data_IF_361329618587
#
_entry.id   IF_361329618587
#
_cell.length_a   1.000
_cell.length_b   1.000
_cell.length_c   1.000
_cell.angle_alpha   90.00
_cell.angle_beta   90.00
_cell.angle_gamma   90.00
#
_symmetry.space_group_name_H-M   'P 1'
#
loop_
_entity.id
_entity.type
_entity.pdbx_description
1 polymer ?
#
# COMPACT_ATOMS: atom_id res chain seq x y z
N UNK A 1 -11.27 10.04 4.70
CA UNK A 1 -10.13 9.31 3.93
C UNK A 1 -10.50 7.89 4.27
N UNK A 2 -9.57 7.27 2.78
CA UNK A 2 -10.10 5.92 2.38
C UNK A 2 -9.06 4.93 3.29
N UNK A 3 -9.66 3.76 3.52
CA UNK A 3 -9.04 2.80 4.51
C UNK A 3 -8.68 1.15 3.79
N UNK A 4 -7.71 0.69 3.60
CA UNK A 4 -7.32 -0.10 2.82
C UNK A 4 -6.87 -1.47 3.68
N UNK A 5 -7.65 -2.13 4.19
CA UNK A 5 -7.06 -3.48 4.73
C UNK A 5 -6.35 -4.18 3.91
N UNK A 6 -5.17 -4.63 4.59
CA UNK A 6 -4.49 -5.42 3.42
C UNK A 6 -3.86 -6.83 3.58
N UNK A 7 -3.70 -7.76 2.82
CA UNK A 7 -3.17 -8.95 2.71
C UNK A 7 -2.31 -8.89 2.15
N UNK A 8 -1.06 -9.89 2.69
CA UNK A 8 0.07 -10.43 2.43
C UNK A 8 -0.18 -12.23 2.36
N UNK A 9 0.32 -12.23 0.65
CA UNK A 9 0.24 -14.02 0.26
C UNK A 9 1.41 -14.48 0.03
N UNK A 10 2.23 -15.55 1.04
CA UNK A 10 3.05 -16.27 0.72
C UNK A 10 2.71 -17.74 0.61
N UNK A 11 2.95 -18.83 -0.22
CA UNK A 11 3.07 -19.93 -0.64
C UNK A 11 1.38 -20.32 -0.22
N UNK A 12 -0.13 -19.53 -0.79
CA UNK A 12 -1.52 -19.84 -1.30
C UNK A 12 -1.49 -19.42 0.63
N UNK A 13 -1.08 -18.80 1.58
CA UNK A 13 -1.63 -18.42 2.66
C UNK A 13 -1.53 -16.96 2.92
N UNK A 14 -2.02 -16.27 3.88
CA UNK A 14 -2.25 -14.97 4.63
C UNK A 14 -0.58 -15.26 5.80
N UNK A 15 -0.12 -14.42 5.47
CA UNK A 15 1.53 -14.03 6.19
C UNK A 15 1.23 -12.68 6.61
N UNK A 16 2.29 -12.18 7.71
CA UNK A 16 2.64 -10.81 8.39
C UNK A 16 4.21 -11.23 8.00
N UNK A 17 5.37 -10.55 7.31
CA UNK A 17 6.50 -10.33 7.62
C UNK A 17 7.09 -9.27 8.18
N UNK A 18 8.05 -9.79 8.90
CA UNK A 18 8.98 -8.60 9.93
C UNK A 18 9.66 -8.08 8.76
N UNK A 19 9.51 -6.88 8.84
CA UNK A 19 10.79 -6.04 8.28
C UNK A 19 10.85 -6.42 6.76
N UNK A 20 9.99 -7.38 6.28
CA UNK A 20 10.08 -8.21 4.76
C UNK A 20 10.80 -9.27 4.93
N UNK A 21 11.54 -9.75 5.66
CA UNK A 21 11.92 -10.87 5.79
C UNK A 21 11.59 -12.23 5.71
N UNK A 22 11.01 -12.96 4.23
CA UNK A 22 10.45 -13.87 3.88
C UNK A 22 11.13 -15.44 4.50
N UNK A 23 12.30 -15.44 5.28
CA UNK A 23 12.35 -16.71 6.18
C UNK A 23 11.34 -16.34 7.28
N UNK A 24 10.98 -15.44 7.86
CA UNK A 24 10.24 -15.66 9.26
C UNK A 24 9.04 -15.25 8.86
N UNK A 25 8.12 -15.59 8.58
CA UNK A 25 6.61 -15.38 8.09
C UNK A 25 5.89 -15.81 9.23
N UNK A 26 4.84 -14.90 9.60
CA UNK A 26 3.76 -15.49 10.52
C UNK A 26 2.60 -16.24 9.48
N UNK A 27 2.62 -17.16 9.77
CA UNK A 27 1.48 -17.43 8.92
C UNK A 27 -0.05 -17.32 9.83
N UNK A 28 -0.87 -16.55 9.25
CA UNK A 28 -1.83 -16.42 9.75
C UNK A 28 -3.10 -18.07 9.00
N UNK A 29 -3.39 -18.65 10.06
CA UNK A 29 -4.31 -19.79 9.64
C UNK A 29 -6.05 -19.14 9.53
N UNK A 30 -6.33 -18.54 8.34
CA UNK A 30 -7.47 -17.98 7.96
C UNK A 30 -7.78 -18.50 6.46
N UNK A 31 -8.73 -18.16 5.71
CA UNK A 31 -9.16 -18.39 4.19
C UNK A 31 -8.84 -16.83 3.48
N UNK A 32 -7.82 -16.86 2.89
CA UNK A 32 -8.12 -15.64 1.86
C UNK A 32 -9.08 -14.87 1.70
N UNK A 33 -9.94 -15.75 0.87
CA UNK A 33 -11.09 -15.13 -0.02
C UNK A 33 -12.18 -14.80 0.78
N UNK A 34 -12.44 -15.76 1.75
CA UNK A 34 -13.47 -15.08 2.68
C UNK A 34 -12.87 -13.80 3.83
N UNK A 35 -11.22 -13.75 4.44
CA UNK A 35 -10.98 -12.49 4.53
C UNK A 35 -11.15 -11.08 4.11
N UNK A 36 -11.18 -11.22 2.57
CA UNK A 36 -11.77 -10.07 1.52
C UNK A 36 -12.69 -9.63 1.29
N UNK A 37 -13.71 -10.96 1.30
CA UNK A 37 -15.36 -10.92 1.33
C UNK A 37 -15.87 -10.29 2.65
N UNK A 38 -14.98 -10.74 4.03
CA UNK A 38 -15.37 -10.15 5.29
C UNK A 38 -15.28 -8.38 5.34
N UNK A 39 -13.94 -8.17 4.84
CA UNK A 39 -13.73 -6.57 4.96
C UNK A 39 -14.73 -5.89 3.87
N UNK A 40 -15.12 -6.66 2.98
CA UNK A 40 -16.57 -6.02 1.96
C UNK A 40 -17.54 -5.89 2.86
N UNK A 41 -17.83 -6.86 3.53
CA UNK A 41 -19.40 -6.63 4.57
C UNK A 41 -19.05 -5.36 5.65
N UNK A 42 -17.62 -5.42 6.44
CA UNK A 42 -17.65 -4.57 7.22
C UNK A 42 -17.30 -3.14 7.12
N UNK A 43 -17.98 -3.28 5.74
CA UNK A 43 -17.84 -2.16 4.66
C UNK A 43 -16.44 -0.87 4.29
N UNK A 44 -15.52 -1.40 4.06
CA UNK A 44 -14.23 -1.57 3.48
C UNK A 44 -14.57 -1.25 1.99
N UNK A 45 -14.03 -0.38 1.17
CA UNK A 45 -14.69 0.55 0.20
C UNK A 45 -12.52 -0.04 -1.00
N UNK A 46 -12.07 -0.38 -0.35
CA UNK A 46 -11.00 -0.82 -1.45
C UNK A 46 -10.04 -1.86 -0.06
N UNK A 47 -9.49 -2.79 -0.80
CA UNK A 47 -8.07 -3.30 0.24
C UNK A 47 -6.81 -3.42 -0.79
N UNK A 48 -6.16 -3.64 0.13
CA UNK A 48 -4.46 -4.14 -0.77
C UNK A 48 -4.29 -5.20 -0.52
N UNK A 49 -3.83 -5.55 -1.64
CA UNK A 49 -3.18 -7.37 -1.36
C UNK A 49 -1.63 -7.43 -1.82
N UNK A 50 -1.14 -7.88 -1.26
CA UNK A 50 0.62 -8.04 -2.16
C UNK A 50 0.99 -9.44 -1.82
N UNK A 51 1.14 -10.23 -3.03
CA UNK A 51 1.62 -11.01 -3.09
C UNK A 51 3.68 -11.50 -3.23
N UNK A 52 3.83 -11.95 -2.46
CA UNK A 52 5.51 -11.89 -1.59
C UNK A 52 5.65 -13.22 -2.69
N UNK A 53 4.92 -13.92 -3.40
CA UNK A 53 5.51 -14.97 -4.00
C UNK A 53 6.43 -14.54 -5.81
N UNK A 54 5.12 -14.31 -5.93
CA UNK A 54 5.32 -12.76 -7.62
C UNK A 54 6.22 -11.41 -6.93
N UNK A 55 6.84 -11.18 -5.51
CA UNK A 55 8.06 -10.46 -5.44
C UNK A 55 9.29 -11.10 -5.85
N UNK A 56 9.24 -12.05 -5.07
CA UNK A 56 10.17 -13.46 -5.62
C UNK A 56 10.46 -14.07 -7.02
N UNK A 57 9.13 -14.06 -7.62
CA UNK A 57 9.93 -13.97 -8.57
C UNK A 57 9.13 -15.55 -9.00
N UNK A 58 7.82 -16.06 -8.68
CA UNK A 58 7.12 -17.40 -8.56
C UNK A 58 6.12 -16.81 -8.97
N UNK A 59 4.97 -17.76 -9.81
CA UNK A 59 4.04 -17.10 -9.89
C UNK A 59 2.79 -18.62 -8.95
N UNK A 60 2.90 -18.67 -7.95
CA UNK A 60 2.12 -20.04 -7.26
C UNK A 60 1.00 -19.44 -6.98
N UNK A 61 1.07 -17.92 -6.39
CA UNK A 61 -0.51 -17.74 -5.97
C UNK A 61 -1.09 -17.04 -7.34
N UNK A 62 -0.98 -17.18 -8.39
CA UNK A 62 -1.46 -16.64 -9.44
C UNK A 62 -3.22 -16.79 -9.07
N UNK A 63 -3.93 -18.36 -9.47
CA UNK A 63 -5.22 -18.66 -9.24
C UNK A 63 -6.18 -18.10 -8.05
N UNK A 64 -5.35 -18.34 -7.11
CA UNK A 64 -5.87 -17.35 -5.90
C UNK A 64 -6.10 -16.28 -5.72
N UNK A 65 -5.20 -15.47 -6.20
CA UNK A 65 -5.06 -13.69 -6.41
C UNK A 65 -6.34 -13.41 -7.51
N UNK A 66 -6.80 -14.51 -8.60
CA UNK A 66 -7.53 -13.77 -9.61
C UNK A 66 -9.05 -14.45 -9.03
N UNK A 67 -9.34 -15.63 -8.03
CA UNK A 67 -10.40 -15.71 -6.90
C UNK A 67 -10.43 -14.34 -6.20
N UNK A 68 -9.28 -14.18 -5.47
CA UNK A 68 -9.78 -12.69 -4.65
C UNK A 68 -10.51 -11.42 -5.62
N UNK A 69 -9.66 -11.07 -5.99
CA UNK A 69 -10.36 -9.95 -7.18
C UNK A 69 -11.44 -10.27 -7.57
N UNK A 70 -12.03 -11.54 -8.23
CA UNK A 70 -13.37 -11.57 -8.60
C UNK A 70 -14.16 -11.59 -7.20
N UNK A 71 -13.92 -11.99 -6.20
CA UNK A 71 -14.81 -12.55 -4.71
C UNK A 71 -14.86 -11.45 -3.54
N UNK A 72 -13.75 -10.50 -3.94
CA UNK A 72 -13.75 -9.60 -3.09
C UNK A 72 -15.18 -8.58 -2.82
N UNK A 73 -15.78 -8.67 -3.70
CA UNK A 73 -16.59 -7.54 -4.12
C UNK A 73 -16.87 -6.07 -4.24
N UNK A 74 -14.96 -5.64 -3.30
CA UNK A 74 -14.34 -4.53 -3.84
C UNK A 74 -13.20 -4.28 -3.89
N UNK A 75 -13.08 -3.22 -4.56
CA UNK A 75 -12.11 -3.23 -6.10
C UNK A 75 -10.45 -3.58 -4.90
N UNK A 76 -9.56 -4.00 -5.75
CA UNK A 76 -8.31 -5.04 -4.91
C UNK A 76 -7.04 -3.66 -5.49
N UNK A 77 -6.03 -3.39 -4.61
CA UNK A 77 -4.84 -2.42 -5.20
C UNK A 77 -3.81 -3.87 -4.99
N UNK A 78 -3.44 -3.90 -6.09
CA UNK A 78 -2.39 -5.37 -6.09
C UNK A 78 -1.38 -4.66 -6.12
N UNK A 79 -0.52 -5.48 -5.11
CA UNK A 79 1.38 -5.29 -5.21
C UNK A 79 1.74 -6.61 -5.56
N UNK A 80 2.94 -6.46 -6.03
CA UNK A 80 4.00 -7.62 -6.03
C UNK A 80 4.36 -8.28 -7.51
N UNK A 81 5.63 -8.22 -7.60
CA UNK A 81 5.90 -8.64 -9.06
C UNK A 81 5.68 -7.92 -10.39
N UNK A 82 5.47 -7.26 -10.39
CA UNK A 82 5.35 -6.05 -11.58
C UNK A 82 6.41 -5.54 -12.08
N UNK A 83 6.96 -6.69 -13.27
CA UNK A 83 8.31 -5.82 -13.68
C UNK A 83 8.51 -5.85 -15.28
N UNK A 84 7.48 -5.87 -15.93
CA UNK A 84 6.97 -5.57 -16.80
C UNK A 84 5.64 -5.34 -17.53
N UNK A 85 5.56 -4.45 -19.06
CA UNK A 85 3.87 -3.59 -19.16
C UNK A 85 2.65 -5.09 -19.17
N UNK A 86 3.38 -6.23 -19.65
CA UNK A 86 3.04 -7.42 -19.94
C UNK A 86 2.22 -7.55 -18.63
N UNK A 87 2.82 -7.89 -17.60
CA UNK A 87 1.87 -8.13 -16.00
C UNK A 87 0.91 -7.61 -15.55
N UNK A 88 1.47 -6.04 -15.69
CA UNK A 88 0.84 -4.64 -15.43
C UNK A 88 -0.33 -5.37 -16.25
N UNK A 89 -0.57 -4.83 -17.28
CA UNK A 89 -1.66 -5.19 -18.52
C UNK A 89 -2.67 -6.28 -18.25
N UNK A 90 -1.76 -7.40 -17.88
CA UNK A 90 -2.09 -8.88 -16.91
C UNK A 90 -3.43 -8.95 -15.94
N UNK A 91 -2.67 -8.17 -15.13
CA UNK A 91 -3.54 -7.58 -14.05
C UNK A 91 -4.82 -6.95 -13.71
N UNK A 92 -4.52 -5.90 -14.68
CA UNK A 92 -5.51 -4.86 -15.24
C UNK A 92 -6.72 -5.53 -15.72
N UNK A 93 -6.03 -6.49 -17.00
CA UNK A 93 -7.38 -7.09 -17.34
C UNK A 93 -8.25 -7.88 -16.47
N UNK A 94 -7.61 -8.92 -15.79
CA UNK A 94 -8.02 -9.52 -14.59
C UNK A 94 -8.95 -8.95 -13.56
N UNK A 95 -9.24 -7.75 -13.35
CA UNK A 95 -10.11 -6.76 -12.71
C UNK A 95 -9.55 -6.37 -11.37
N UNK A 96 -8.11 -6.03 -11.64
CA UNK A 96 -7.19 -5.29 -10.05
C UNK A 96 -7.62 -4.00 -10.54
N UNK A 97 -8.54 -3.53 -9.66
CA UNK A 97 -8.90 -1.85 -9.45
C UNK A 97 -7.30 -0.99 -9.69
N UNK A 98 -6.52 -1.44 -9.15
CA UNK A 98 -5.11 -0.92 -8.76
C UNK A 98 -3.86 -1.55 -9.10
N UNK A 99 -2.64 -1.47 -9.92
CA UNK A 99 -1.53 -2.14 -9.34
C UNK A 99 -0.39 -1.39 -9.34
N UNK A 100 0.60 -1.67 -8.31
CA UNK A 100 1.16 -1.15 -7.37
C UNK A 100 2.70 -1.39 -8.18
N UNK A 101 3.23 -0.47 -8.22
CA UNK A 101 4.55 -0.25 -9.55
C UNK A 101 5.91 0.56 -7.92
N UNK A 102 6.55 -0.78 -7.66
CA UNK A 102 8.25 -0.06 -7.25
C UNK A 102 9.60 -0.54 -7.91
N UNK A 103 9.68 -1.53 -8.08
CA UNK A 103 11.41 -2.07 -8.70
C UNK A 103 10.83 -1.40 -10.18
N UNK A 104 9.84 -1.55 -10.49
CA UNK A 104 10.09 -1.27 -11.95
C UNK A 104 10.23 0.45 -12.08
N UNK A 105 9.61 0.94 -11.24
CA UNK A 105 9.55 2.41 -11.50
C UNK A 105 11.19 3.16 -11.40
N UNK A 106 11.44 2.45 -10.54
CA UNK A 106 13.17 2.67 -10.37
C UNK A 106 14.13 2.17 -11.76
N UNK A 107 14.08 0.83 -12.12
CA UNK A 107 14.63 0.40 -13.43
C UNK A 107 14.20 1.12 -14.41
N UNK A 108 12.86 1.30 -15.12
CA UNK A 108 12.19 1.88 -16.18
C UNK A 108 11.55 2.92 -15.65
N UNK A 109 11.66 4.15 -15.27
CA UNK A 109 10.74 5.17 -15.08
C UNK A 109 10.09 6.00 -16.08
N UNK A 110 10.67 5.83 -17.56
CA UNK A 110 9.55 6.15 -18.95
C UNK A 110 8.46 5.21 -18.99
N UNK A 111 8.98 3.75 -19.09
CA UNK A 111 7.68 2.65 -18.41
C UNK A 111 6.61 3.04 -18.20
N UNK A 112 7.25 3.51 -16.76
CA UNK A 112 5.87 3.40 -15.66
C UNK A 112 5.24 5.05 -16.21
N UNK A 113 5.72 5.83 -16.52
CA UNK A 113 5.02 7.23 -16.48
C UNK A 113 4.01 6.99 -18.36
N UNK A 114 4.44 5.96 -18.93
CA UNK A 114 3.57 5.58 -20.32
C UNK A 114 2.89 4.57 -19.69
N UNK A 115 2.54 3.90 -18.54
CA UNK A 115 1.49 3.25 -18.69
C UNK A 115 0.31 3.94 -17.16
N UNK A 116 1.13 4.84 -16.44
CA UNK A 116 0.13 5.63 -15.90
C UNK A 116 -0.47 6.93 -16.85
N UNK A 117 -0.01 7.16 -18.00
CA UNK A 117 -0.76 7.88 -18.79
C UNK A 117 -2.02 6.54 -20.03
N UNK A 118 -1.61 5.61 -19.89
CA UNK A 118 -2.39 4.63 -20.36
C UNK A 118 -3.95 4.45 -19.66
N UNK A 119 -3.59 3.93 -18.21
CA UNK A 119 -4.28 3.67 -16.93
C UNK A 119 -4.62 4.49 -16.40
N UNK A 120 -5.03 5.47 -16.73
CA UNK A 120 -5.49 6.91 -15.21
C UNK A 120 -5.92 6.19 -14.08
N UNK A 121 -5.41 6.65 -13.09
CA UNK A 121 -6.13 6.07 -11.65
C UNK A 121 -6.29 4.74 -11.36
N UNK A 122 -5.02 3.84 -12.04
CA UNK A 122 -5.09 2.70 -12.15
C UNK A 122 -3.76 1.83 -11.45
N UNK A 123 -2.66 3.09 -11.75
CA UNK A 123 -1.52 3.09 -11.65
C UNK A 123 -1.09 3.73 -10.32
N UNK A 124 -0.72 3.13 -9.14
CA UNK A 124 0.37 3.43 -7.77
C UNK A 124 1.49 3.57 -7.40
N UNK A 125 2.33 4.29 -7.42
CA UNK A 125 3.81 4.42 -7.46
C UNK A 125 4.22 4.26 -5.73
N UNK A 126 4.85 2.75 -5.83
CA UNK A 126 5.89 2.44 -4.35
C UNK A 126 6.52 3.07 -3.84
N UNK A 127 6.58 3.97 -2.67
CA UNK A 127 8.10 4.49 -2.32
C UNK A 127 8.29 4.23 -0.79
N UNK A 128 8.89 2.94 -1.17
CA UNK A 128 9.43 2.10 0.30
C UNK A 128 10.61 2.43 0.67
N UNK A 129 10.63 3.17 1.81
CA UNK A 129 11.98 4.46 1.89
C UNK A 129 12.53 3.64 3.72
N UNK A 130 14.40 3.42 3.55
CA UNK A 130 14.85 2.87 4.21
C UNK A 130 16.44 4.26 4.61
N UNK A 131 16.40 4.41 5.23
CA UNK A 131 17.41 5.82 5.97
C UNK A 131 17.20 6.84 4.54
N UNK A 132 16.26 7.29 4.39
CA UNK A 132 15.78 8.40 3.56
C UNK A 132 15.99 7.89 2.04
N UNK A 133 16.39 6.73 1.36
CA UNK A 133 16.41 6.49 0.39
C UNK A 133 15.21 4.92 -0.21
N UNK A 134 15.08 5.09 -1.43
CA UNK A 134 14.05 4.48 -2.12
C UNK A 134 14.60 2.68 -1.96
N UNK A 135 14.02 1.47 -1.62
CA UNK A 135 14.23 0.63 -1.80
C UNK A 135 13.68 -0.30 -2.31
N UNK A 136 14.41 -0.75 -3.25
CA UNK A 136 13.38 -1.76 -4.40
C UNK A 136 13.93 -3.46 -4.29
N UNK A 137 13.72 -4.39 -5.07
CA UNK A 137 13.73 -5.70 -5.08
C UNK A 137 13.23 -6.66 -3.83
N UNK A 138 11.90 -6.13 -3.55
CA UNK A 138 11.43 -6.54 -2.33
C UNK A 138 12.28 -6.19 -0.78
N UNK A 139 12.73 -5.20 -0.63
CA UNK A 139 13.31 -4.26 0.53
C UNK A 139 15.12 -4.95 0.14
N UNK A 140 15.41 -5.49 -0.49
CA UNK A 140 16.80 -5.88 -0.28
C UNK A 140 17.83 -5.08 -0.93
N UNK A 141 17.09 -4.00 -2.12
CA UNK A 141 18.13 -3.20 -2.50
C UNK A 141 18.31 -1.82 -2.27
N UNK A 142 18.53 -1.08 -1.71
CA UNK A 142 18.74 0.13 -1.59
C UNK A 142 19.48 0.90 -3.05
N UNK A 143 18.35 1.53 -3.76
CA UNK A 143 18.76 2.96 -4.95
C UNK A 143 19.60 3.57 -4.44
N UNK A 144 19.66 5.09 -6.05
CA UNK A 144 20.98 5.44 -5.55
C UNK A 144 20.05 7.21 -5.35
N UNK A 145 18.57 6.48 -5.03
CA UNK A 145 17.40 7.79 -5.10
C UNK A 145 16.83 8.27 -3.63
N UNK A 146 17.04 9.39 -3.68
CA UNK A 146 16.18 9.98 -2.37
C UNK A 146 15.08 9.55 -2.34
N UNK A 147 13.96 9.40 -1.09
CA UNK A 147 12.56 9.78 -1.73
C UNK A 147 11.83 10.85 -2.26
N UNK A 148 12.52 12.15 -1.85
CA UNK A 148 11.88 13.29 -2.53
C UNK A 148 12.08 13.07 -3.97
N UNK A 149 13.43 13.42 -4.02
CA UNK A 149 14.05 12.87 -5.64
C UNK A 149 13.57 11.91 -6.71
N UNK A 150 12.68 11.18 -6.05
CA UNK A 150 12.34 9.79 -6.63
C UNK A 150 10.53 10.17 -6.90
N UNK A 151 10.09 10.86 -6.32
CA UNK A 151 8.96 11.70 -6.21
C UNK A 151 8.60 12.71 -7.56
N UNK A 152 9.99 13.33 -7.46
CA UNK A 152 10.13 14.47 -8.28
C UNK A 152 10.23 14.21 -9.72
N UNK A 153 11.04 13.23 -9.58
CA UNK A 153 11.32 12.48 -11.24
C UNK A 153 9.74 12.02 -11.54
N UNK A 154 8.72 11.71 -11.34
CA UNK A 154 7.76 11.88 -11.90
C UNK A 154 6.56 12.79 -11.60
N UNK A 155 7.04 13.97 -11.47
CA UNK A 155 6.06 14.85 -11.11
C UNK A 155 4.88 15.37 -12.47
N UNK A 156 3.71 15.72 -11.85
CA UNK A 156 2.75 15.92 -13.37
C UNK A 156 2.62 14.33 -13.79
N UNK A 157 2.83 13.03 -13.85
CA UNK A 157 2.23 11.46 -13.89
C UNK A 157 1.18 11.73 -12.96
N UNK A 158 0.42 11.21 -13.88
CA UNK A 158 -1.08 11.00 -13.62
C UNK A 158 -1.71 9.91 -12.50
N UNK A 159 -0.59 9.74 -11.76
CA UNK A 159 -0.68 8.06 -10.48
C UNK A 159 -2.04 8.37 -9.65
N UNK A 160 -2.64 7.32 -9.86
CA UNK A 160 -3.97 7.27 -8.69
C UNK A 160 -3.37 7.57 -7.36
N UNK A 161 -2.16 7.32 -6.57
CA UNK A 161 -1.67 7.76 -5.91
C UNK A 161 0.21 7.02 -5.36
N UNK A 162 0.14 7.31 -4.51
CA UNK A 162 1.60 7.28 -4.22
C UNK A 162 1.45 6.58 -2.31
N UNK A 163 2.01 5.23 -2.61
CA UNK A 163 2.30 4.28 -1.34
C UNK A 163 3.36 4.72 -0.31
N UNK A 164 3.04 5.21 0.74
CA UNK A 164 4.59 5.51 0.95
C UNK A 164 5.09 4.46 2.26
N UNK A 165 5.77 3.82 2.49
CA UNK A 165 6.22 3.03 3.49
C UNK A 165 7.00 3.80 4.06
N UNK A 166 7.51 3.37 5.25
CA UNK A 166 9.03 3.13 6.32
C UNK A 166 9.01 1.95 6.85
N UNK A 167 10.29 2.09 6.27
CA UNK A 167 10.74 0.96 6.20
C UNK A 167 11.87 0.43 7.21
N UNK A 168 12.15 1.86 7.60
CA UNK A 168 13.82 1.72 8.49
C UNK A 168 13.52 1.94 9.95
N UNK A 169 12.14 2.34 10.29
CA UNK A 169 11.63 2.61 11.88
C UNK A 169 11.11 0.95 12.11
N UNK A 170 12.01 0.43 12.89
CA UNK A 170 11.34 -0.61 14.48
C UNK A 170 10.16 0.30 14.61
N UNK A 171 9.26 -0.70 14.44
CA UNK A 171 7.81 -0.72 14.69
C UNK A 171 7.10 -0.29 16.10
N UNK A 172 8.13 0.30 16.56
CA UNK A 172 7.96 1.01 17.86
C UNK A 172 7.80 2.84 17.86
N UNK A 173 8.72 3.18 16.89
CA UNK A 173 8.99 4.90 16.49
C UNK A 173 7.77 5.37 15.59
N UNK A 174 5.93 5.77 16.10
CA UNK A 174 5.17 5.88 15.05
C UNK A 174 5.22 7.12 14.75
N UNK A 175 6.18 8.15 15.55
CA UNK A 175 6.71 9.56 15.71
C UNK A 175 7.00 9.86 14.35
N UNK A 176 8.52 9.13 14.26
CA UNK A 176 9.42 9.40 13.18
C UNK A 176 8.49 8.64 11.42
N UNK A 177 7.93 7.77 11.61
CA UNK A 177 6.88 7.08 10.85
C UNK A 177 6.05 8.16 10.21
N UNK A 178 5.42 9.18 11.26
CA UNK A 178 4.59 9.89 10.78
C UNK A 178 5.24 10.88 9.94
N UNK A 179 5.98 11.52 10.53
CA UNK A 179 7.20 12.61 10.05
C UNK A 179 7.57 12.21 8.69
N UNK A 180 8.19 11.28 8.59
CA UNK A 180 8.20 11.13 7.02
C UNK A 180 7.33 11.00 6.08
N UNK A 181 6.38 10.23 6.49
CA UNK A 181 5.14 10.36 5.52
C UNK A 181 4.28 11.29 5.64
N UNK A 182 4.39 12.17 6.70
CA UNK A 182 3.95 13.75 6.31
C UNK A 182 4.61 14.75 5.75
N UNK A 183 5.94 14.55 5.43
CA UNK A 183 6.79 15.43 4.50
C UNK A 183 6.83 15.01 3.25
N UNK A 184 7.15 13.68 2.67
CA UNK A 184 6.56 13.30 1.58
C UNK A 184 4.90 13.57 0.81
N UNK A 185 4.54 13.75 1.78
CA UNK A 185 2.97 14.15 1.63
C UNK A 185 2.44 15.46 1.11
N UNK A 186 3.37 16.25 2.09
CA UNK A 186 3.31 17.63 1.75
C UNK A 186 4.46 17.84 0.25
N UNK A 187 5.38 17.41 0.42
CA UNK A 187 6.28 17.65 -1.09
C UNK A 187 5.63 17.31 -2.23
N UNK A 188 4.62 15.78 -2.61
CA UNK A 188 3.89 15.32 -3.80
C UNK A 188 3.04 16.22 -3.79
N UNK A 189 2.68 16.22 -5.31
CA UNK A 189 1.39 16.73 -5.46
C UNK A 189 0.21 15.25 -5.81
N UNK A 190 0.65 13.89 -5.80
CA UNK A 190 -0.01 13.21 -5.86
C UNK A 190 -0.60 12.55 -4.63
N UNK A 191 -1.68 12.42 -4.41
CA UNK A 191 -2.32 11.94 -3.05
C UNK A 191 -1.48 10.74 -2.38
N UNK A 192 -1.32 10.57 -1.37
CA UNK A 192 -0.39 9.56 -0.59
C UNK A 192 -1.34 8.53 0.19
N UNK A 193 -1.14 7.42 0.18
CA UNK A 193 -1.69 6.00 1.12
C UNK A 193 -0.74 5.86 2.13
N UNK A 194 -0.68 6.24 3.30
CA UNK A 194 0.22 6.15 4.29
C UNK A 194 0.63 4.16 4.67
N UNK A 195 1.44 3.40 4.41
CA UNK A 195 1.61 2.45 5.04
C UNK A 195 2.51 2.21 6.52
N UNK A 196 2.20 1.16 7.38
CA UNK A 196 3.25 0.84 8.07
C UNK A 196 3.22 1.31 9.43
N UNK A 197 2.22 2.33 9.64
CA UNK A 197 2.10 3.57 10.88
C UNK A 197 0.97 2.68 11.58
N UNK A 198 -0.68 2.42 11.09
CA UNK A 198 -1.30 2.45 12.00
C UNK A 198 -1.84 1.09 12.64
N UNK A 199 -1.24 1.38 13.92
CA UNK A 199 -1.43 0.19 15.14
C UNK A 199 -2.42 0.37 15.95
N UNK A 200 -3.16 1.36 16.05
CA UNK A 200 -4.74 1.73 16.41
C UNK A 200 -5.53 2.61 15.80
N UNK A 201 -6.75 2.90 16.24
CA UNK A 201 -7.71 3.49 15.63
C UNK A 201 -7.12 5.24 16.13
N UNK A 202 -6.36 5.44 16.33
CA UNK A 202 -5.78 7.03 16.50
C UNK A 202 -5.27 7.64 15.73
N UNK A 203 -4.22 6.32 15.29
CA UNK A 203 -2.85 6.67 14.22
C UNK A 203 -3.55 7.31 12.79
N UNK A 204 -5.33 6.35 13.00
CA UNK A 204 -6.19 6.88 11.36
C UNK A 204 -6.73 8.24 11.78
N UNK A 205 -6.64 8.72 12.93
CA UNK A 205 -7.23 10.18 13.49
C UNK A 205 -6.00 11.41 13.52
N UNK A 206 -4.79 10.89 13.49
CA UNK A 206 -3.69 11.59 12.89
C UNK A 206 -3.24 12.06 11.91
N UNK A 207 -3.12 10.73 11.08
CA UNK A 207 -3.26 10.83 9.66
C UNK A 207 -4.32 11.60 8.75
N UNK A 208 -5.35 11.27 9.45
CA UNK A 208 -6.22 12.30 8.79
C UNK A 208 -6.47 13.71 9.03
N UNK A 209 -5.69 14.55 9.98
CA UNK A 209 -5.25 15.88 9.81
C UNK A 209 -3.97 16.35 9.41
N UNK A 210 -2.88 15.34 8.44
CA UNK A 210 -2.06 15.61 7.55
C UNK A 210 -2.79 15.76 6.14
N UNK A 211 -2.40 16.87 5.83
CA UNK A 211 -2.62 17.43 4.08
C UNK A 211 -2.55 16.54 2.78
N UNK A 212 -2.74 16.39 2.03
CA UNK A 212 -2.46 15.07 0.58
C UNK A 212 -2.51 14.06 1.20
N UNK A 213 -2.50 13.69 2.70
CA UNK A 213 -2.78 11.79 2.68
C UNK A 213 -4.20 11.61 2.57
N UNK A 214 -4.38 10.48 1.66
CA UNK A 214 -5.72 10.61 0.86
C UNK A 214 -6.57 8.85 1.75
N UNK A 215 -5.22 8.00 2.18
CA UNK A 215 -5.33 7.11 2.81
C UNK A 215 -4.68 6.59 3.28
N UNK A 216 -4.74 4.94 4.32
CA UNK A 216 -3.88 4.44 4.76
C UNK A 216 -4.51 3.18 4.87
N UNK A 217 -3.11 1.83 5.02
CA UNK A 217 -3.39 0.67 4.29
C UNK A 217 -2.85 0.49 6.09
N UNK A 218 -3.61 -0.90 6.26
CA UNK A 218 -4.34 -1.38 7.75
C UNK A 218 -4.00 -3.01 7.74
N UNK A 219 -3.17 -3.52 8.25
CA UNK A 219 -2.80 -5.12 8.39
C UNK A 219 -2.64 -5.73 9.41
N UNK A 220 -1.43 -5.77 9.84
CA UNK A 220 -0.67 -6.37 10.99
C UNK A 220 -1.73 -6.34 12.20
N UNK A 221 -2.55 -4.91 12.23
CA UNK A 221 -3.16 -4.62 13.41
C UNK A 221 -4.90 -5.34 13.14
N UNK A 222 -5.45 -5.68 12.12
CA UNK A 222 -6.40 -6.20 11.65
C UNK A 222 -5.97 -7.52 12.13
N UNK A 223 -5.18 -8.68 11.37
CA UNK A 223 -4.85 -9.86 11.87
C UNK A 223 -4.86 -9.87 13.42
N UNK A 224 -4.03 -9.36 14.22
CA UNK A 224 -3.63 -9.41 15.30
C UNK A 224 -5.19 -8.89 15.91
N UNK A 225 -6.21 -8.49 15.77
CA UNK A 225 -7.38 -8.27 16.61
C UNK A 225 -6.94 -6.59 17.56
N UNK A 226 -6.17 -6.22 17.46
CA UNK A 226 -5.92 -4.90 18.01
C UNK A 226 -6.47 -3.85 17.74
N UNK A 227 -7.14 -4.06 16.38
CA UNK A 227 -8.23 -2.63 16.09
C UNK A 227 -9.43 -3.81 15.19
N UNK A 228 -10.18 -3.03 15.52
CA UNK A 228 -11.41 -3.77 14.51
C UNK A 228 -11.35 -2.76 13.30
N UNK A 229 -12.32 -2.82 11.94
CA UNK A 229 -11.85 -2.64 10.96
C UNK A 229 -12.85 -1.48 10.96
N UNK A 230 -14.13 -1.40 11.52
CA UNK A 230 -15.57 -0.93 11.91
C UNK A 230 -15.45 0.71 12.50
N UNK A 231 -14.01 0.26 13.54
CA UNK A 231 -13.50 1.42 14.39
C UNK A 231 -12.59 2.03 13.47
N UNK A 232 -12.02 1.71 13.14
CA UNK A 232 -10.97 2.33 11.96
C UNK A 232 -11.82 2.88 10.52
N UNK A 233 -13.07 2.57 9.81
CA UNK A 233 -13.78 3.07 9.14
C UNK A 233 -14.66 4.01 10.04
N UNK A 234 -14.74 3.82 11.07
CA UNK A 234 -15.65 5.29 11.62
C UNK A 234 -14.97 6.44 12.17
N UNK A 235 -13.49 6.09 12.49
CA UNK A 235 -12.76 7.39 12.35
C UNK A 235 -12.14 7.89 11.25
N UNK A 236 -12.04 6.78 9.86
CA UNK A 236 -11.81 7.52 9.25
C UNK A 236 -12.80 8.50 7.93
N UNK A 237 -14.15 7.94 8.59
CA UNK A 237 -15.42 8.41 8.07
C UNK A 237 -15.68 9.88 8.78
N UNK A 238 -15.02 9.95 10.06
CA UNK A 238 -15.28 11.25 11.40
C UNK A 238 -15.45 12.96 10.73
N UNK A 239 -16.42 13.63 10.36
CA UNK A 239 -16.09 14.59 9.83
C UNK A 239 -14.92 15.60 10.44
N UNK A 240 -13.88 16.37 9.87
CA UNK A 240 -12.89 16.98 10.49
C UNK A 240 -13.29 18.40 11.31
N UNK A 241 -13.48 18.19 12.56
CA UNK A 241 -13.74 19.47 13.26
C UNK A 241 -13.03 20.76 12.95
N UNK A 242 -13.46 21.69 12.43
CA UNK A 242 -12.99 23.00 11.99
C UNK A 242 -12.09 22.99 13.28
N UNK A 243 -10.41 23.30 12.58
CA UNK A 243 -9.53 23.57 13.11
C UNK A 243 -9.65 25.30 13.52
N UNK A 244 -9.88 25.73 15.17
CA UNK A 244 -9.74 27.27 15.12
C UNK A 244 -8.26 27.98 14.77
N UNK A 245 -9.02 28.74 14.05
CA UNK A 245 -7.91 29.62 13.61
C UNK A 245 -7.27 30.87 14.25
N UNK A 246 -6.33 30.51 14.77
CA UNK A 246 -5.36 31.26 15.90
C UNK A 246 -5.31 32.88 14.65
N UNK A 247 -6.01 33.58 15.69
CA UNK A 247 -5.86 35.07 15.40
C UNK A 247 -4.54 35.59 15.27
#
# INVERSE_FOLDING_TARGET
MRIYPTMELQNGRCVTLDKGRLEDAMIWHVNPVETARGWAEAGAEWMHLTDFDAVEGRDTNHELVEEIIRSAEIPVQLAGGMRNREQVEYWIDKGAGRVVIGTLAARDPNLVKELAKLYPDQIVLAVDVWQGFVMTDGWRSQSAFTAEAFIDAFDGTPFAAIVVTDIDSDMEDVEAQLGLISGLAQHSRTPVIASGVVRTADDISRLSYIPNIAGAIVGRALFRKTVDLSEVLGVAAAAREPVAQFQ
#
